data_IF_627616372696
#
_entry.id   IF_627616372696
#
_cell.length_a   1.000
_cell.length_b   1.000
_cell.length_c   1.000
_cell.angle_alpha   90.00
_cell.angle_beta   90.00
_cell.angle_gamma   90.00
#
_symmetry.space_group_name_H-M   'P 1'
#
loop_
_entity.id
_entity.type
_entity.pdbx_description
1 polymer ?
#
# COMPACT_ATOMS: atom_id res chain seq x y z
N UNK A 1 1.70 -1.45 15.03
CA UNK A 1 3.15 -0.66 14.62
C UNK A 1 2.95 -1.04 13.22
N UNK A 2 2.78 -3.05 12.97
CA UNK A 2 3.32 -3.23 11.92
C UNK A 2 2.80 -3.15 10.24
N UNK A 3 1.37 -2.87 10.31
CA UNK A 3 0.95 -2.86 9.29
C UNK A 3 1.14 -1.54 7.98
N UNK A 4 1.67 -0.23 8.77
CA UNK A 4 2.26 0.46 8.06
C UNK A 4 3.55 0.47 7.54
N UNK A 5 4.41 -0.37 8.04
CA UNK A 5 5.66 -1.44 7.36
C UNK A 5 5.46 -2.54 6.29
N UNK A 6 4.13 -2.90 6.78
CA UNK A 6 3.49 -4.22 5.58
C UNK A 6 3.59 -3.59 4.45
N UNK A 7 2.53 -2.14 4.18
CA UNK A 7 2.21 -1.91 3.49
C UNK A 7 3.26 -0.66 3.05
N UNK A 8 3.91 0.04 3.13
CA UNK A 8 5.16 0.43 2.98
C UNK A 8 6.43 -0.40 1.83
N UNK A 9 6.56 -1.78 2.41
CA UNK A 9 7.03 -2.54 1.54
C UNK A 9 6.39 -2.92 0.18
N UNK A 10 5.25 -2.82 0.09
CA UNK A 10 3.98 -3.63 -0.80
C UNK A 10 4.34 -2.37 -1.60
N UNK A 11 4.45 -1.04 -1.67
CA UNK A 11 4.59 0.31 -2.59
C UNK A 11 5.65 0.23 -2.75
N UNK A 12 6.67 -0.03 -1.90
CA UNK A 12 8.15 -0.07 -2.62
C UNK A 12 8.53 -1.01 -3.54
N UNK A 13 7.97 -2.48 -3.12
CA UNK A 13 8.26 -3.56 -4.53
C UNK A 13 7.49 -3.12 -5.58
N UNK A 14 6.28 -2.78 -5.43
CA UNK A 14 5.13 -2.38 -7.09
C UNK A 14 5.97 -1.36 -7.31
N UNK A 15 6.82 0.05 -6.82
CA UNK A 15 7.55 0.82 -7.64
C UNK A 15 8.63 0.41 -8.16
N UNK A 16 9.13 -0.52 -8.20
CA UNK A 16 10.63 -1.55 -8.70
C UNK A 16 9.99 -2.32 -9.75
N UNK A 17 8.89 -3.33 -9.12
CA UNK A 17 8.45 -4.09 -10.07
C UNK A 17 7.16 -4.19 -11.18
N UNK A 18 7.08 -2.66 -10.93
CA UNK A 18 5.25 -2.65 -11.68
C UNK A 18 4.53 -3.49 -11.80
N UNK A 19 3.90 -4.55 -10.93
CA UNK A 19 3.15 -5.86 -10.78
C UNK A 19 1.85 -5.11 -10.38
N UNK A 20 1.52 -4.31 -11.08
CA UNK A 20 -0.21 -3.71 -10.29
C UNK A 20 -1.27 -5.16 -10.01
N UNK A 21 -1.12 -6.21 -10.37
CA UNK A 21 -1.94 -7.35 -10.34
C UNK A 21 -2.00 -8.24 -8.93
N UNK A 22 -0.58 -8.07 -8.81
CA UNK A 22 -0.09 -8.57 -7.14
C UNK A 22 -0.73 -7.50 -6.41
N UNK A 23 -0.23 -6.45 -6.38
CA UNK A 23 -0.56 -5.05 -5.29
C UNK A 23 -1.98 -5.04 -5.18
N UNK A 24 -3.02 -5.77 -6.32
CA UNK A 24 -4.19 -5.08 -5.92
C UNK A 24 -5.04 -5.89 -5.32
N UNK A 25 -4.59 -7.22 -5.55
CA UNK A 25 -4.52 -8.41 -4.94
C UNK A 25 -4.32 -8.49 -2.88
N UNK A 26 -3.04 -7.78 -2.68
CA UNK A 26 -2.20 -7.62 -1.51
C UNK A 26 -3.82 -6.64 -0.29
N UNK A 27 -3.89 -5.54 -1.58
CA UNK A 27 -4.76 -4.79 -1.13
C UNK A 27 -6.04 -5.31 -0.27
N UNK A 28 -6.49 -6.02 -1.57
CA UNK A 28 -7.89 -6.84 -0.88
C UNK A 28 -7.63 -7.65 -0.13
N UNK A 29 -6.85 -8.12 0.08
CA UNK A 29 -6.67 -9.48 1.30
C UNK A 29 -6.01 -8.46 2.50
N UNK A 30 -5.87 -7.21 2.44
CA UNK A 30 -5.84 -6.90 4.08
C UNK A 30 -7.17 -5.85 4.21
N UNK A 31 -8.26 -6.08 3.21
CA UNK A 31 -9.51 -5.15 3.71
C UNK A 31 -9.45 -3.75 3.62
N UNK A 32 -8.26 -3.05 2.74
CA UNK A 32 -8.12 -1.76 2.85
C UNK A 32 -9.51 -0.79 1.61
N UNK A 33 -9.65 0.08 3.04
CA UNK A 33 -11.17 0.64 2.19
C UNK A 33 -10.78 2.02 1.30
N UNK A 34 -9.99 2.43 1.50
CA UNK A 34 -9.04 3.64 0.90
C UNK A 34 -7.75 4.32 1.44
N UNK A 35 -6.78 4.48 0.63
CA UNK A 35 -5.40 4.80 0.89
C UNK A 35 -5.47 6.26 0.35
N UNK A 36 -4.56 7.09 1.13
CA UNK A 36 -4.08 8.47 1.16
C UNK A 36 -2.86 8.79 0.36
N UNK A 37 -2.42 8.80 -0.48
CA UNK A 37 -1.01 8.77 -0.59
C UNK A 37 -0.55 10.30 -1.22
N UNK A 38 0.62 9.90 0.15
CA UNK A 38 1.21 11.83 0.02
C UNK A 38 1.95 12.02 -0.68
N UNK A 39 2.41 12.70 -2.09
CA UNK A 39 3.43 12.59 -3.01
C UNK A 39 4.50 13.42 -1.97
N UNK A 40 3.94 14.34 -1.91
CA UNK A 40 5.07 15.71 -1.00
C UNK A 40 5.65 14.88 -0.16
N UNK A 41 5.44 13.93 0.96
CA UNK A 41 5.85 13.63 1.75
C UNK A 41 6.11 12.19 1.94
N UNK A 42 6.02 11.76 0.62
CA UNK A 42 6.29 9.69 0.59
C UNK A 42 5.43 9.53 1.82
N UNK A 43 4.32 10.10 2.48
CA UNK A 43 3.34 9.59 3.23
C UNK A 43 2.14 8.70 2.92
N UNK A 44 1.91 7.45 3.50
CA UNK A 44 0.50 6.78 3.58
C UNK A 44 -0.18 6.35 4.06
N UNK A 45 -1.27 7.32 4.18
CA UNK A 45 -2.39 6.86 4.78
C UNK A 45 -3.23 5.91 4.57
N UNK A 46 -3.51 4.91 5.44
CA UNK A 46 -4.30 3.57 4.96
C UNK A 46 -5.38 3.26 5.98
N UNK A 47 -7.45 3.22 5.53
CA UNK A 47 -7.86 3.02 6.12
C UNK A 47 -8.53 1.92 5.61
N UNK A 48 -8.31 1.05 6.97
CA UNK A 48 -8.86 0.15 6.57
C UNK A 48 -10.45 -0.26 7.07
N UNK A 49 -11.20 -1.48 6.09
CA UNK A 49 -12.56 -1.26 6.54
C UNK A 49 -12.96 -2.43 7.85
#
# INVERSE_FOLDING_TARGET
MDQVVIFKQIFDKVRNDLNYQWFYSELKRHNVSHYIYYLATDNVHIVLK
#
